data_IF_129248711333
#
_entry.id   IF_129248711333
#
_cell.length_a   1.000
_cell.length_b   1.000
_cell.length_c   1.000
_cell.angle_alpha   90.00
_cell.angle_beta   90.00
_cell.angle_gamma   90.00
#
_symmetry.space_group_name_H-M   'P 1'
#
loop_
_entity.id
_entity.type
_entity.pdbx_description
1 polymer ?
#
# COMPACT_ATOMS: atom_id res chain seq x y z
N UNK A 1 -67.25 -43.64 15.76
CA UNK A 1 -67.15 -41.68 16.07
C UNK A 1 -66.55 -41.39 17.32
N UNK A 2 -65.32 -40.78 17.50
CA UNK A 2 -64.23 -40.56 16.16
C UNK A 2 -62.38 -41.34 16.85
N UNK A 3 -62.14 -41.36 16.30
CA UNK A 3 -60.38 -41.47 16.71
C UNK A 3 -60.22 -40.51 16.38
N UNK A 4 -59.08 -39.89 17.33
CA UNK A 4 -58.15 -38.38 17.24
C UNK A 4 -56.91 -38.79 17.93
N UNK A 5 -56.26 -39.25 17.46
CA UNK A 5 -54.56 -39.03 17.58
C UNK A 5 -54.22 -37.89 17.46
N UNK A 6 -54.01 -36.86 17.95
CA UNK A 6 -53.06 -35.87 18.57
C UNK A 6 -51.52 -36.04 18.47
N UNK A 7 -50.63 -36.70 17.34
CA UNK A 7 -49.25 -36.65 17.30
C UNK A 7 -48.74 -35.30 16.74
N UNK A 8 -48.56 -34.28 17.82
CA UNK A 8 -47.84 -32.57 17.02
C UNK A 8 -46.52 -33.65 17.14
N UNK A 9 -46.36 -33.90 15.39
CA UNK A 9 -44.54 -33.29 15.11
C UNK A 9 -43.69 -32.05 15.09
N UNK A 10 -43.37 -31.81 16.04
CA UNK A 10 -42.53 -30.37 16.26
C UNK A 10 -41.40 -30.95 14.94
N UNK A 11 -41.80 -29.81 13.85
CA UNK A 11 -40.74 -30.30 12.93
C UNK A 11 -39.78 -29.08 13.21
N UNK A 12 -38.85 -29.41 13.90
CA UNK A 12 -37.41 -28.42 14.26
C UNK A 12 -36.70 -28.63 12.80
N UNK A 13 -37.18 -27.39 12.64
CA UNK A 13 -36.11 -26.72 11.27
C UNK A 13 -34.90 -25.92 12.00
N UNK A 14 -34.11 -26.88 12.44
CA UNK A 14 -32.59 -26.21 12.64
C UNK A 14 -32.49 -25.79 11.28
N UNK A 15 -32.93 -24.68 11.04
CA UNK A 15 -31.88 -23.89 9.69
C UNK A 15 -30.38 -23.97 10.70
N UNK A 16 -29.82 -24.59 10.00
CA UNK A 16 -28.48 -24.67 9.80
C UNK A 16 -28.29 -23.48 8.79
N UNK A 17 -28.00 -22.37 9.20
CA UNK A 17 -26.99 -21.30 8.59
C UNK A 17 -26.09 -21.43 8.07
N UNK A 18 -25.68 -21.98 7.18
CA UNK A 18 -24.44 -21.92 6.43
C UNK A 18 -23.79 -20.65 6.37
N UNK A 19 -23.54 -20.42 7.54
CA UNK A 19 -22.13 -19.09 7.66
C UNK A 19 -21.32 -19.27 6.27
N UNK A 20 -21.69 -18.77 5.19
CA UNK A 20 -20.51 -18.83 4.29
C UNK A 20 -19.15 -18.42 4.71
N UNK A 21 -18.16 -19.45 4.95
CA UNK A 21 -16.94 -19.63 5.17
C UNK A 21 -16.39 -18.47 3.89
N UNK A 22 -15.83 -17.68 4.96
CA UNK A 22 -15.34 -16.12 4.57
C UNK A 22 -13.80 -16.96 4.02
N UNK A 23 -13.72 -16.35 2.67
CA UNK A 23 -12.56 -16.81 1.12
C UNK A 23 -11.46 -15.62 1.47
N UNK A 24 -10.47 -15.83 1.10
CA UNK A 24 -9.71 -14.45 1.27
C UNK A 24 -9.11 -14.29 -0.28
N UNK A 25 -9.99 -13.21 -0.98
CA UNK A 25 -8.83 -13.23 -2.44
C UNK A 25 -7.69 -12.92 -2.42
N UNK A 26 -6.49 -13.77 -2.87
CA UNK A 26 -5.51 -12.81 -2.91
C UNK A 26 -4.92 -12.12 -4.43
N UNK A 27 -4.65 -10.71 -3.28
CA UNK A 27 -4.34 -9.47 -4.47
C UNK A 27 -2.85 -9.09 -4.53
N UNK A 28 -1.91 -9.50 -4.00
CA UNK A 28 -0.33 -9.84 -4.29
C UNK A 28 0.14 -10.62 -3.05
N UNK A 29 1.17 -11.28 -3.65
CA UNK A 29 2.07 -11.35 -3.03
C UNK A 29 3.91 -11.26 -2.61
N UNK A 30 4.20 -11.04 -1.76
CA UNK A 30 5.80 -10.67 -1.45
C UNK A 30 6.33 -12.00 -1.04
N UNK A 31 7.35 -12.74 -1.17
CA UNK A 31 8.30 -13.19 -1.33
C UNK A 31 7.18 -14.82 -1.50
N UNK A 32 7.94 -16.18 -1.36
CA UNK A 32 7.12 -17.47 -1.87
C UNK A 32 6.47 -17.60 -0.23
N UNK A 33 5.15 -17.94 -1.07
CA UNK A 33 4.16 -18.67 0.22
C UNK A 33 3.67 -19.78 -0.31
N UNK A 34 3.71 -20.87 0.29
CA UNK A 34 2.81 -22.40 -0.37
C UNK A 34 1.71 -22.79 0.70
N UNK A 35 0.49 -23.23 -0.09
CA UNK A 35 -0.57 -23.55 0.56
C UNK A 35 -0.07 -25.29 0.77
N UNK A 36 -0.09 -25.48 2.40
CA UNK A 36 0.14 -27.10 2.73
C UNK A 36 -0.72 -27.80 2.14
N UNK A 37 -2.31 -27.01 2.00
CA UNK A 37 -3.50 -27.89 1.82
C UNK A 37 -3.43 -28.51 0.71
N UNK A 38 -3.22 -27.85 -0.49
CA UNK A 38 -3.26 -28.00 -2.08
C UNK A 38 -1.55 -28.47 -2.49
N UNK A 39 -0.59 -28.00 -2.00
CA UNK A 39 0.94 -28.20 -2.44
C UNK A 39 1.17 -27.15 -3.62
N UNK A 40 0.63 -25.82 -3.68
CA UNK A 40 0.52 -25.23 -4.40
C UNK A 40 0.88 -23.45 -3.81
N UNK A 41 1.68 -22.98 -4.78
CA UNK A 41 2.22 -21.94 -4.09
C UNK A 41 1.17 -20.61 -4.41
N UNK A 42 1.23 -19.99 -3.34
CA UNK A 42 0.71 -18.67 -3.52
C UNK A 42 0.74 -17.94 -4.24
N UNK A 43 0.11 -17.37 -5.16
CA UNK A 43 -0.07 -16.45 -6.34
C UNK A 43 -1.17 -15.42 -6.06
N UNK A 44 -1.62 -14.17 -6.64
CA UNK A 44 -2.32 -13.34 -7.19
C UNK A 44 -4.07 -13.84 -7.95
N UNK A 45 -4.02 -13.52 -7.38
CA UNK A 45 -6.01 -14.62 -8.31
C UNK A 45 -6.36 -15.85 -7.48
N UNK A 46 -5.61 -16.38 -7.22
CA UNK A 46 -5.69 -17.70 -5.65
C UNK A 46 -7.01 -17.16 -4.95
N UNK A 47 -7.85 -17.70 -4.56
CA UNK A 47 -8.77 -18.00 -3.06
C UNK A 47 -8.26 -18.86 -1.91
N UNK A 48 -8.11 -18.18 -0.65
CA UNK A 48 -7.97 -18.76 0.57
C UNK A 48 -8.82 -19.00 1.28
N UNK A 49 -8.59 -20.49 1.78
CA UNK A 49 -9.39 -20.50 3.24
C UNK A 49 -9.22 -20.46 4.58
N UNK A 50 -10.11 -19.78 5.28
CA UNK A 50 -9.53 -19.79 6.79
C UNK A 50 -8.94 -21.08 7.42
N UNK A 51 -9.02 -21.89 7.01
CA UNK A 51 -8.28 -23.46 8.00
C UNK A 51 -6.68 -23.86 6.88
N UNK A 52 -7.28 -23.02 5.44
CA UNK A 52 -5.68 -23.32 4.59
C UNK A 52 -4.31 -22.83 5.29
N UNK A 53 -3.73 -24.39 5.51
CA UNK A 53 -2.20 -23.93 6.03
C UNK A 53 -1.22 -23.40 5.49
N UNK A 54 -0.50 -22.35 5.39
CA UNK A 54 0.36 -22.08 4.54
C UNK A 54 2.07 -22.34 5.24
N UNK A 55 2.97 -22.28 4.28
CA UNK A 55 4.22 -22.12 4.68
C UNK A 55 4.80 -20.66 3.87
N UNK A 56 5.35 -20.54 4.74
CA UNK A 56 6.32 -18.86 4.70
C UNK A 56 7.80 -19.09 4.67
N UNK A 57 8.41 -18.91 3.52
CA UNK A 57 10.06 -18.82 2.98
C UNK A 57 10.40 -18.33 3.94
N UNK A 58 10.05 -16.88 4.34
CA UNK A 58 10.79 -16.09 5.51
C UNK A 58 9.88 -15.59 6.17
N UNK A 59 9.98 -14.58 6.91
CA UNK A 59 9.03 -13.89 8.03
C UNK A 59 8.81 -12.28 6.97
N UNK A 60 9.45 -11.73 6.38
CA UNK A 60 9.02 -11.11 5.56
C UNK A 60 8.08 -11.41 4.20
N UNK A 61 7.90 -12.42 3.89
CA UNK A 61 6.68 -12.87 3.01
C UNK A 61 4.97 -12.53 3.60
N UNK A 62 4.60 -12.40 2.81
CA UNK A 62 3.57 -11.58 2.99
C UNK A 62 2.17 -11.71 1.66
N UNK A 63 1.09 -12.13 1.63
CA UNK A 63 -0.17 -11.71 1.13
C UNK A 63 -1.07 -10.46 1.42
N UNK A 64 -1.43 -9.82 0.68
CA UNK A 64 -2.60 -9.05 0.76
C UNK A 64 -3.94 -10.03 0.22
N UNK A 65 -4.79 -9.63 0.96
CA UNK A 65 -6.16 -10.45 0.14
C UNK A 65 -7.33 -9.21 -0.01
N UNK A 66 -8.66 -9.82 -0.13
CA UNK A 66 -9.89 -9.30 0.03
C UNK A 66 -10.97 -10.41 0.48
N UNK A 67 -11.35 -9.77 1.34
CA UNK A 67 -12.29 -10.73 1.71
C UNK A 67 -14.21 -11.01 0.69
N UNK A 68 -14.72 -11.02 1.28
CA UNK A 68 -16.05 -11.32 0.68
C UNK A 68 -17.22 -10.22 1.08
N UNK A 69 -16.60 -10.11 2.12
CA UNK A 69 -17.01 -8.68 2.32
C UNK A 69 -16.55 -7.28 1.96
N UNK A 70 -15.68 -7.13 1.27
CA UNK A 70 -14.50 -5.85 0.85
C UNK A 70 -13.24 -5.85 2.23
N UNK A 71 -13.64 -6.33 3.07
CA UNK A 71 -12.72 -5.82 4.29
C UNK A 71 -10.82 -6.87 3.62
N UNK A 72 -9.80 -5.76 3.70
CA UNK A 72 -8.75 -6.13 3.12
C UNK A 72 -7.99 -6.72 4.36
N UNK A 73 -6.88 -7.65 4.22
CA UNK A 73 -6.11 -8.28 5.15
C UNK A 73 -4.94 -8.17 4.83
N UNK A 74 -4.14 -8.52 5.70
CA UNK A 74 -2.63 -8.90 5.80
C UNK A 74 -2.48 -10.42 5.99
N UNK A 75 -1.73 -11.04 5.52
CA UNK A 75 -1.63 -12.19 5.79
C UNK A 75 -0.14 -12.49 5.97
N UNK A 76 0.90 -12.29 7.54
CA UNK A 76 2.11 -12.04 7.24
C UNK A 76 2.02 -12.64 8.67
N UNK A 77 3.27 -13.89 8.65
CA UNK A 77 3.77 -13.98 10.42
C UNK A 77 4.00 -12.83 11.35
N UNK A 78 3.45 -13.17 12.69
CA UNK A 78 4.29 -12.05 13.62
C UNK A 78 5.33 -12.08 13.88
N UNK A 79 6.22 -10.82 13.66
CA UNK A 79 7.53 -10.58 14.59
C UNK A 79 7.62 -10.86 15.89
N UNK A 80 8.23 -12.35 16.35
CA UNK A 80 8.27 -12.68 17.31
C UNK A 80 9.65 -13.01 17.83
N UNK A 81 10.04 -11.86 18.60
CA UNK A 81 11.45 -12.14 19.85
C UNK A 81 11.70 -13.48 20.25
N UNK A 82 12.41 -13.80 19.29
CA UNK A 82 12.89 -15.89 19.12
C UNK A 82 13.79 -16.08 18.45
N UNK A 83 14.66 -17.24 18.89
CA UNK A 83 15.62 -17.80 17.98
C UNK A 83 14.75 -18.59 16.73
N UNK A 84 15.42 -18.06 15.50
CA UNK A 84 14.49 -18.19 14.82
C UNK A 84 14.83 -19.48 13.68
N UNK A 85 16.11 -20.54 14.11
CA UNK A 85 16.49 -21.71 13.74
C UNK A 85 16.03 -22.56 13.72
N UNK A 86 15.46 -22.92 13.83
CA UNK A 86 14.18 -24.26 14.21
C UNK A 86 13.10 -23.69 14.16
N UNK A 87 12.24 -22.70 13.82
CA UNK A 87 10.92 -22.32 13.79
C UNK A 87 10.55 -22.98 12.15
N UNK A 88 9.33 -23.86 12.01
CA UNK A 88 8.70 -24.03 10.71
C UNK A 88 7.53 -22.82 10.90
N UNK A 89 7.97 -22.32 9.75
CA UNK A 89 7.20 -20.67 9.23
C UNK A 89 5.77 -21.12 8.95
N UNK A 90 5.35 -21.66 9.55
CA UNK A 90 3.57 -22.16 9.30
C UNK A 90 3.01 -21.88 9.99
N UNK A 91 1.42 -21.45 9.24
CA UNK A 91 0.59 -20.90 10.47
C UNK A 91 -1.19 -20.95 9.35
N UNK A 92 -2.25 -21.10 10.16
CA UNK A 92 -3.29 -21.62 9.16
C UNK A 92 -3.43 -19.93 8.79
N UNK A 93 -4.11 -19.65 7.78
CA UNK A 93 -4.72 -18.44 7.41
C UNK A 93 -5.62 -17.70 7.90
N UNK A 94 -6.20 -17.89 8.95
CA UNK A 94 -7.12 -17.21 10.18
C UNK A 94 -6.44 -16.85 11.24
N UNK A 95 -5.14 -17.48 11.89
CA UNK A 95 -4.31 -16.96 12.17
C UNK A 95 -3.56 -16.06 12.38
N UNK A 96 -2.73 -15.85 10.90
CA UNK A 96 -2.22 -14.39 10.40
C UNK A 96 -3.03 -13.25 9.72
N UNK A 97 -4.32 -13.77 9.30
CA UNK A 97 -5.06 -12.86 8.24
C UNK A 97 -5.41 -11.46 9.54
N UNK A 98 -4.56 -10.60 9.24
CA UNK A 98 -4.73 -9.50 10.12
C UNK A 98 -5.54 -8.43 9.02
N UNK A 99 -7.03 -7.82 9.54
CA UNK A 99 -7.14 -6.79 8.89
C UNK A 99 -6.40 -5.11 8.94
N UNK A 100 -6.54 -5.04 7.71
CA UNK A 100 -6.05 -3.62 7.47
C UNK A 100 -6.59 -2.60 8.10
N UNK A 101 -6.01 -1.87 9.07
CA UNK A 101 -6.93 -0.53 9.47
C UNK A 101 -6.37 0.72 8.61
N UNK A 102 -8.03 0.92 8.20
CA UNK A 102 -8.00 2.28 7.67
C UNK A 102 -6.84 3.39 7.62
N UNK A 103 -5.67 3.99 7.12
CA UNK A 103 -5.27 4.98 8.09
C UNK A 103 -6.09 6.12 6.96
N UNK A 104 -6.84 6.52 8.18
CA UNK A 104 -7.70 7.60 8.33
C UNK A 104 -6.91 9.06 7.66
N UNK A 105 -5.74 9.12 8.66
CA UNK A 105 -5.02 10.38 8.52
C UNK A 105 -4.53 10.56 7.40
N UNK A 106 -4.55 9.01 6.09
CA UNK A 106 -3.91 9.72 5.23
C UNK A 106 -4.70 10.33 3.88
N UNK A 107 -6.15 9.72 3.95
CA UNK A 107 -7.16 9.50 3.15
C UNK A 107 -7.35 10.99 3.53
N UNK A 108 -7.54 11.78 4.57
CA UNK A 108 -7.55 13.25 5.00
C UNK A 108 -6.40 14.33 4.44
N UNK A 109 -5.47 13.30 3.68
CA UNK A 109 -4.93 14.22 3.05
C UNK A 109 -4.79 14.33 1.65
N UNK A 110 -5.70 13.24 1.08
CA UNK A 110 -6.07 13.26 -0.27
C UNK A 110 -6.78 14.56 -0.79
N UNK A 111 -6.12 15.38 -1.59
CA UNK A 111 -6.92 16.29 -2.49
C UNK A 111 -6.42 15.82 -4.15
N UNK A 112 -6.95 15.80 -4.60
CA UNK A 112 -6.53 15.97 -5.88
C UNK A 112 -6.56 16.96 -6.84
N UNK A 113 -7.76 17.86 -6.34
CA UNK A 113 -7.84 19.05 -7.07
C UNK A 113 -6.59 20.09 -6.46
N UNK A 114 -5.84 20.18 -5.70
CA UNK A 114 -4.55 20.48 -4.99
C UNK A 114 -3.73 20.68 -6.63
N UNK A 115 -3.89 22.25 -6.98
CA UNK A 115 -3.09 23.16 -7.41
C UNK A 115 -1.61 23.14 -7.47
N UNK A 116 -1.33 23.33 -6.12
CA UNK A 116 -0.02 23.77 -5.60
C UNK A 116 0.41 22.99 -4.25
N UNK A 117 1.31 22.85 -3.91
CA UNK A 117 1.76 22.41 -2.43
C UNK A 117 2.52 23.53 -1.41
N UNK A 118 1.44 24.20 -0.67
CA UNK A 118 2.28 25.34 0.04
C UNK A 118 2.41 25.06 1.73
N UNK A 119 2.45 23.24 2.11
CA UNK A 119 2.72 22.95 3.43
C UNK A 119 3.98 21.63 3.08
N UNK A 120 4.93 21.27 2.30
CA UNK A 120 5.52 20.32 2.38
C UNK A 120 5.65 19.26 3.38
N UNK A 121 5.50 19.05 4.78
CA UNK A 121 5.23 18.52 6.09
C UNK A 121 4.21 17.81 6.13
N UNK A 122 2.75 18.82 5.86
CA UNK A 122 1.65 18.24 5.84
C UNK A 122 1.63 17.23 4.40
N UNK A 123 2.14 17.27 3.07
CA UNK A 123 2.15 16.68 1.72
C UNK A 123 2.74 15.01 2.00
N UNK A 124 4.15 15.34 2.60
CA UNK A 124 4.72 13.96 2.81
C UNK A 124 4.48 13.46 3.78
N UNK A 125 4.11 14.20 4.98
CA UNK A 125 4.11 13.59 6.52
C UNK A 125 5.12 13.10 6.78
N UNK A 126 5.12 12.23 7.88
CA UNK A 126 6.35 11.80 9.11
C UNK A 126 6.16 10.61 8.83
N UNK A 127 5.84 9.37 8.01
CA UNK A 127 6.25 8.12 8.49
C UNK A 127 6.20 7.67 6.94
N UNK A 128 5.76 7.72 6.06
CA UNK A 128 5.91 6.82 4.82
C UNK A 128 5.21 8.00 3.86
N UNK A 129 5.98 7.99 2.39
CA UNK A 129 5.52 8.51 1.23
C UNK A 129 6.01 7.76 0.39
N UNK A 130 4.97 7.80 -0.46
CA UNK A 130 5.24 6.95 -1.74
C UNK A 130 5.08 7.44 -3.15
N UNK A 131 5.97 6.87 -4.19
CA UNK A 131 5.68 7.60 -5.56
C UNK A 131 5.40 6.08 -6.38
N UNK A 132 4.55 6.45 -7.35
CA UNK A 132 3.86 5.85 -8.50
C UNK A 132 4.86 5.59 -9.22
N UNK A 133 6.00 4.91 -10.03
CA UNK A 133 6.66 4.65 -10.99
C UNK A 133 8.15 5.23 -10.51
N UNK A 134 9.13 5.91 -11.57
CA UNK A 134 10.07 6.21 -11.03
C UNK A 134 9.80 7.87 -10.41
N UNK A 135 9.52 8.66 -10.75
CA UNK A 135 9.33 10.19 -11.02
C UNK A 135 8.38 10.82 -10.41
N UNK A 136 8.02 11.67 -9.44
CA UNK A 136 6.92 12.85 -9.49
C UNK A 136 7.14 14.19 -9.64
N UNK A 137 6.31 15.10 -10.25
CA UNK A 137 6.25 16.55 -10.31
C UNK A 137 5.81 16.99 -9.13
N UNK A 138 6.22 17.81 -8.26
CA UNK A 138 5.04 18.68 -7.31
C UNK A 138 5.23 20.26 -7.26
N UNK A 139 4.66 20.57 -8.19
CA UNK A 139 4.33 21.90 -7.69
C UNK A 139 4.13 22.64 -6.73
N UNK A 140 5.02 23.50 -6.40
CA UNK A 140 4.74 24.01 -5.17
C UNK A 140 4.19 25.71 -5.14
N UNK A 141 3.84 26.18 -4.43
CA UNK A 141 3.35 27.43 -3.37
C UNK A 141 4.55 28.67 -3.80
N UNK A 142 4.67 29.13 -4.75
CA UNK A 142 6.20 30.03 -4.60
C UNK A 142 5.95 31.27 -3.78
N UNK A 143 4.88 31.53 -3.08
CA UNK A 143 5.40 32.56 -1.70
C UNK A 143 5.76 31.63 -0.97
N UNK A 144 5.22 30.86 -0.38
CA UNK A 144 6.02 29.77 0.88
C UNK A 144 7.07 28.97 0.44
N UNK A 145 7.45 28.63 -0.67
CA UNK A 145 9.07 28.39 -1.29
C UNK A 145 9.08 29.12 -2.49
N UNK A 146 10.30 30.00 -2.60
CA UNK A 146 10.46 30.62 -3.43
C UNK A 146 11.65 30.08 -4.24
N UNK A 147 11.46 29.11 -4.66
CA UNK A 147 12.67 27.98 -5.73
C UNK A 147 13.33 28.84 -6.25
N UNK A 148 14.65 28.90 -6.40
CA UNK A 148 15.85 29.91 -7.29
C UNK A 148 17.20 28.73 -6.88
N UNK A 149 18.48 29.44 -7.51
CA UNK A 149 19.42 28.91 -7.31
C UNK A 149 19.89 29.00 -5.86
N UNK A 150 19.29 30.24 -4.99
CA UNK A 150 20.18 30.19 -4.26
C UNK A 150 18.80 29.71 -2.88
N UNK A 151 17.68 29.31 -3.02
CA UNK A 151 17.03 28.70 -2.33
C UNK A 151 16.13 27.61 -2.64
N UNK A 152 16.19 26.26 -1.95
CA UNK A 152 16.38 25.12 -2.74
C UNK A 152 15.83 24.20 -1.59
N UNK A 153 15.56 22.75 -2.01
CA UNK A 153 14.79 22.28 -1.51
C UNK A 153 16.55 20.73 -1.00
N UNK A 154 16.35 19.92 0.09
CA UNK A 154 17.43 19.26 -0.20
C UNK A 154 16.79 18.08 0.91
N UNK A 155 17.06 16.78 -0.11
CA UNK A 155 16.93 15.34 0.50
C UNK A 155 18.30 15.24 1.12
N UNK A 156 18.16 14.90 2.50
CA UNK A 156 19.78 14.08 3.04
C UNK A 156 19.10 12.73 3.74
N UNK A 157 19.72 12.03 3.98
CA UNK A 157 19.76 10.69 3.91
C UNK A 157 21.36 9.73 4.54
N UNK A 158 21.06 8.60 4.57
CA UNK A 158 22.39 7.98 4.79
C UNK A 158 22.64 6.40 3.80
N UNK A 159 23.42 6.65 3.00
CA UNK A 159 23.79 5.03 2.20
C UNK A 159 24.88 4.38 3.15
N UNK A 160 24.80 2.78 3.50
CA UNK A 160 25.82 1.97 3.85
C UNK A 160 26.16 3.73 5.02
N UNK A 161 25.67 3.88 6.18
CA UNK A 161 25.96 4.79 6.82
C UNK A 161 26.60 6.28 6.43
N UNK A 162 26.87 6.44 5.49
CA UNK A 162 27.64 7.50 4.92
C UNK A 162 26.39 8.89 4.79
N UNK A 163 26.08 9.60 5.05
CA UNK A 163 25.46 10.78 4.93
C UNK A 163 25.38 10.92 3.20
N UNK A 164 24.50 11.70 2.92
CA UNK A 164 24.05 11.71 1.61
C UNK A 164 22.95 12.92 1.08
N UNK A 165 23.84 14.40 0.72
CA UNK A 165 22.88 15.62 0.36
C UNK A 165 22.08 15.63 -0.65
N UNK A 166 21.17 15.42 -1.34
CA UNK A 166 20.99 15.65 -3.04
C UNK A 166 20.50 17.24 -2.91
N UNK A 167 20.89 17.85 -3.61
CA UNK A 167 19.68 18.96 -3.83
C UNK A 167 18.32 18.70 -5.35
N UNK A 168 17.84 18.56 -5.08
CA UNK A 168 16.34 18.62 -5.66
C UNK A 168 16.38 19.41 -6.89
N UNK A 169 16.60 18.87 -7.81
CA UNK A 169 15.68 19.40 -9.35
C UNK A 169 14.90 19.94 -9.32
N UNK A 170 14.35 21.15 -9.68
CA UNK A 170 13.16 21.90 -10.07
C UNK A 170 13.18 22.52 -11.58
N UNK A 171 12.13 22.70 -11.94
CA UNK A 171 11.45 23.10 -13.52
C UNK A 171 10.87 24.47 -12.64
N UNK A 172 11.16 26.00 -13.24
CA UNK A 172 10.57 27.03 -12.44
C UNK A 172 9.89 26.35 -11.09
N UNK A 173 9.02 26.23 -10.73
CA UNK A 173 8.26 26.42 -9.25
C UNK A 173 7.95 24.79 -9.11
N UNK A 174 8.26 23.85 -9.78
CA UNK A 174 7.62 22.61 -9.65
C UNK A 174 9.14 21.91 -9.37
N UNK A 175 9.22 21.05 -8.06
CA UNK A 175 9.89 19.83 -8.31
C UNK A 175 10.48 18.86 -8.39
N UNK A 176 11.13 18.34 -8.78
CA UNK A 176 11.21 17.08 -9.71
C UNK A 176 11.98 15.77 -9.00
N UNK A 177 10.94 14.83 -8.79
CA UNK A 177 11.89 13.66 -7.31
C UNK A 177 11.96 12.44 -8.97
N UNK A 178 13.22 12.12 -8.66
CA UNK A 178 13.40 11.02 -9.93
C UNK A 178 14.50 9.91 -9.05
N UNK A 179 13.80 8.52 -9.46
CA UNK A 179 14.23 7.50 -8.45
C UNK A 179 15.82 7.46 -8.76
N UNK A 180 16.35 7.35 -9.92
CA UNK A 180 17.67 7.08 -10.08
C UNK A 180 19.04 8.42 -9.89
N UNK A 181 18.05 9.88 -9.56
CA UNK A 181 18.54 10.56 -8.95
C UNK A 181 19.16 10.25 -7.41
N UNK A 182 18.11 10.02 -6.87
CA UNK A 182 17.77 9.40 -5.26
C UNK A 182 18.60 8.63 -4.77
N UNK A 183 18.48 7.11 -5.68
CA UNK A 183 19.00 5.59 -5.46
C UNK A 183 20.60 5.91 -5.81
N UNK A 184 21.10 6.33 -6.80
CA UNK A 184 22.58 6.65 -7.37
C UNK A 184 23.10 8.12 -6.45
N UNK A 185 24.57 7.39 -5.56
CA UNK A 185 25.29 8.59 -4.92
C UNK A 185 27.06 7.91 -4.88
N UNK A 186 28.01 8.93 -4.98
CA UNK A 186 29.11 8.90 -4.90
C UNK A 186 29.57 8.22 -3.70
N UNK A 187 28.91 7.40 -2.37
CA UNK A 187 28.90 6.87 -1.82
C UNK A 187 28.40 5.54 -1.71
N UNK A 188 27.83 4.94 -3.03
CA UNK A 188 27.15 4.22 -3.42
C UNK A 188 25.70 4.25 -3.60
N UNK A 189 25.04 2.68 -4.23
CA UNK A 189 23.48 2.85 -4.59
C UNK A 189 23.01 1.91 -3.48
N UNK A 190 21.38 2.60 -3.45
CA UNK A 190 20.98 2.27 -2.52
C UNK A 190 20.23 0.99 -2.99
N UNK A 191 19.93 -0.21 -2.65
CA UNK A 191 19.37 -1.50 -2.96
C UNK A 191 18.31 -1.88 -3.10
N UNK A 192 16.93 -1.77 -3.73
CA UNK A 192 15.38 -1.25 -3.66
C UNK A 192 15.26 -0.64 -3.69
N UNK A 193 13.82 -0.47 -3.26
CA UNK A 193 13.12 0.56 -3.68
C UNK A 193 12.46 1.66 -2.66
N UNK A 194 13.33 1.79 -1.53
CA UNK A 194 13.24 2.51 -0.29
C UNK A 194 14.27 3.27 0.26
N UNK A 195 14.00 4.19 0.42
CA UNK A 195 14.77 5.40 1.07
C UNK A 195 14.37 5.88 2.48
N UNK A 196 14.67 4.62 3.45
CA UNK A 196 14.48 5.24 4.85
C UNK A 196 14.96 6.26 5.64
N UNK A 197 14.39 6.94 6.57
CA UNK A 197 15.23 8.26 7.33
C UNK A 197 15.33 9.71 6.73
N UNK A 198 14.76 9.30 5.75
CA UNK A 198 15.22 10.69 4.39
C UNK A 198 14.19 12.21 5.03
N UNK A 199 14.80 13.46 4.99
CA UNK A 199 15.01 14.05 5.42
C UNK A 199 15.09 15.07 4.65
N UNK A 200 13.75 16.14 4.59
CA UNK A 200 13.73 17.32 3.79
C UNK A 200 13.88 18.73 4.41
N UNK A 201 14.92 19.28 3.73
CA UNK A 201 15.69 20.73 4.34
C UNK A 201 14.99 21.77 3.14
N UNK A 202 14.62 22.94 3.74
CA UNK A 202 15.02 24.14 2.85
C UNK A 202 16.14 24.49 3.33
N UNK A 203 17.05 24.88 1.77
CA UNK A 203 18.28 25.72 2.06
C UNK A 203 18.42 27.16 1.39
N UNK A 204 19.69 27.88 1.88
CA UNK A 204 19.41 29.32 1.66
C UNK A 204 21.19 29.31 1.46
N UNK A 205 21.76 29.22 0.39
CA UNK A 205 22.93 29.10 0.30
C UNK A 205 23.65 30.49 0.50
N UNK A 206 22.81 31.80 0.11
CA UNK A 206 23.44 33.15 0.35
C UNK A 206 23.81 33.52 2.20
N UNK A 207 22.90 32.56 3.02
CA UNK A 207 22.74 32.78 4.83
C UNK A 207 23.41 31.78 4.93
N UNK A 208 23.91 30.71 4.11
CA UNK A 208 24.00 28.99 4.37
C UNK A 208 23.30 28.34 5.96
N UNK A 209 21.64 28.92 5.57
CA UNK A 209 21.04 28.74 6.26
C UNK A 209 20.28 27.05 6.02
N UNK A 210 19.81 26.23 6.87
CA UNK A 210 18.95 25.26 6.95
C UNK A 210 17.85 25.41 7.89
N UNK A 211 16.54 24.87 7.23
CA UNK A 211 15.71 24.69 8.12
C UNK A 211 15.03 23.01 7.91
N UNK A 212 14.78 21.94 8.33
CA UNK A 212 14.14 21.05 8.62
C UNK A 212 12.59 20.93 8.21
N UNK A 213 12.30 20.33 7.67
CA UNK A 213 10.79 21.00 7.57
C UNK A 213 9.91 19.22 7.53
N UNK A 214 10.56 18.62 7.01
CA UNK A 214 10.04 16.94 7.60
C UNK A 214 10.70 15.72 7.84
N UNK A 215 10.46 14.58 8.01
CA UNK A 215 11.32 13.03 7.81
C UNK A 215 10.36 11.95 7.68
N UNK A 216 10.33 11.28 6.73
CA UNK A 216 9.85 10.20 6.41
C UNK A 216 10.83 8.80 5.45
N UNK A 217 9.80 8.14 5.40
CA UNK A 217 10.34 6.80 4.33
C UNK A 217 9.95 7.10 3.16
N UNK A 218 10.59 7.38 2.55
CA UNK A 218 10.56 7.34 0.83
C UNK A 218 10.01 6.26 -0.10
N UNK A 219 9.68 5.74 -0.85
CA UNK A 219 8.88 4.70 -1.01
C UNK A 219 8.89 4.77 -2.98
N UNK A 220 9.12 3.90 -4.06
CA UNK A 220 9.13 3.53 -5.44
C UNK A 220 8.06 2.68 -5.46
N UNK A 221 6.96 2.55 -5.94
CA UNK A 221 6.11 1.50 -6.26
C UNK A 221 6.33 1.35 -7.39
N UNK A 222 6.48 0.06 -8.01
CA UNK A 222 6.65 -0.28 -9.07
C UNK A 222 4.91 -0.08 -10.10
N UNK A 223 4.92 0.31 -11.13
CA UNK A 223 3.65 0.67 -11.59
C UNK A 223 2.93 -0.71 -12.59
N UNK A 224 3.89 -1.15 -13.28
CA UNK A 224 3.31 -2.56 -13.83
C UNK A 224 2.83 -3.55 -13.05
N UNK A 225 3.31 -4.08 -11.82
CA UNK A 225 2.92 -4.55 -10.78
C UNK A 225 1.63 -3.90 -9.45
N UNK A 226 1.50 -2.44 -9.42
CA UNK A 226 0.74 -2.12 -9.12
C UNK A 226 -0.30 -2.10 -10.15
N UNK A 227 -0.37 -2.18 -11.41
CA UNK A 227 -1.94 -2.14 -12.29
C UNK A 227 -1.90 -3.45 -12.26
N UNK A 228 -1.45 -4.76 -12.27
CA UNK A 228 -1.63 -6.27 -12.44
C UNK A 228 -2.31 -6.47 -10.95
N UNK A 229 -1.56 -5.90 -9.51
CA UNK A 229 -2.87 -5.79 -8.60
C UNK A 229 -3.90 -5.49 -8.65
N UNK A 230 -4.15 -4.17 -9.32
CA UNK A 230 -5.47 -3.33 -9.54
C UNK A 230 -6.57 -4.63 -10.25
N UNK A 231 -5.76 -5.08 -11.74
CA UNK A 231 -6.34 -5.96 -12.54
C UNK A 231 -7.28 -7.26 -11.88
N UNK A 232 -6.43 -7.61 -10.61
CA UNK A 232 -6.90 -8.48 -9.91
C UNK A 232 -8.06 -8.37 -8.88
N UNK A 233 -7.81 -7.09 -8.61
CA UNK A 233 -9.07 -6.66 -7.47
C UNK A 233 -10.38 -6.47 -8.19
N UNK A 234 -10.18 -5.47 -9.42
CA UNK A 234 -11.66 -5.23 -10.45
C UNK A 234 -12.55 -6.23 -10.30
N UNK A 235 -11.94 -7.32 -11.28
CA UNK A 235 -13.21 -8.56 -11.20
C UNK A 235 -13.75 -8.74 -9.97
N UNK A 236 -13.15 -8.84 -8.71
CA UNK A 236 -13.77 -8.99 -7.63
C UNK A 236 -15.18 -7.92 -6.93
N UNK A 237 -14.48 -6.60 -7.33
CA UNK A 237 -15.53 -6.04 -7.19
C UNK A 237 -16.50 -5.86 -8.32
N UNK A 238 -16.29 -5.95 -9.20
CA UNK A 238 -17.48 -5.77 -10.42
C UNK A 238 -18.08 -7.00 -10.19
N UNK A 239 -17.93 -8.07 -9.51
CA UNK A 239 -19.00 -9.63 -9.06
C UNK A 239 -19.46 -9.26 -8.32
N UNK A 240 -19.24 -8.31 -7.37
CA UNK A 240 -20.12 -7.71 -6.25
C UNK A 240 -21.07 -6.28 -6.44
N UNK A 241 -21.30 -6.50 -7.68
CA UNK A 241 -22.15 -4.91 -8.35
C UNK A 241 -21.84 -3.75 -8.03
N UNK A 242 -20.42 -3.10 -7.74
CA UNK A 242 -19.60 -1.95 -7.49
C UNK A 242 -19.50 -1.08 -8.56
N UNK A 243 -20.11 -0.23 -8.78
CA UNK A 243 -19.81 1.10 -9.77
C UNK A 243 -18.50 1.06 -10.17
N UNK A 244 -18.12 1.76 -11.22
CA UNK A 244 -16.88 2.35 -11.26
C UNK A 244 -16.05 3.64 -10.71
N UNK A 245 -16.88 4.22 -10.00
CA UNK A 245 -16.32 5.73 -9.30
C UNK A 245 -16.47 4.95 -7.85
N UNK A 246 -17.02 3.44 -7.24
CA UNK A 246 -17.07 3.54 -6.00
C UNK A 246 -15.44 1.83 -6.05
N UNK A 247 -15.56 1.33 -7.66
CA UNK A 247 -14.15 0.42 -7.94
C UNK A 247 -13.00 1.77 -7.50
N UNK A 248 -12.61 2.82 -7.78
CA UNK A 248 -11.93 4.08 -8.07
C UNK A 248 -11.99 3.83 -6.50
N UNK A 249 -12.50 4.98 -5.95
CA UNK A 249 -12.65 5.13 -4.67
C UNK A 249 -11.81 3.82 -3.84
N UNK A 250 -11.82 2.43 -3.81
CA UNK A 250 -11.73 1.45 -3.57
C UNK A 250 -10.76 1.09 -3.44
N UNK A 251 -9.87 0.87 -4.91
CA UNK A 251 -8.65 0.90 -5.04
C UNK A 251 -7.50 2.14 -4.85
N UNK A 252 -7.92 3.43 -4.25
CA UNK A 252 -7.83 4.77 -3.96
C UNK A 252 -7.17 4.18 -2.30
N UNK A 253 -7.96 3.84 -1.59
CA UNK A 253 -7.85 3.43 -0.06
C UNK A 253 -7.11 2.26 0.02
N UNK A 254 -7.01 0.93 -1.10
CA UNK A 254 -6.48 -0.08 -1.00
C UNK A 254 -5.00 0.34 -1.14
N UNK A 255 -4.90 1.54 -1.72
CA UNK A 255 -3.26 2.26 -1.68
C UNK A 255 -2.80 2.88 -0.77
N UNK A 256 -3.26 3.25 -0.33
CA UNK A 256 -3.23 3.80 1.02
C UNK A 256 -3.09 3.00 2.53
N UNK A 257 -3.56 1.93 2.53
CA UNK A 257 -3.36 0.49 3.49
C UNK A 257 -2.62 0.29 3.32
N UNK A 258 -1.57 -0.09 1.76
CA UNK A 258 -0.52 -1.01 1.66
C UNK A 258 0.35 -0.13 1.19
N UNK A 259 0.47 0.57 0.36
CA UNK A 259 1.92 1.70 0.13
C UNK A 259 1.83 3.00 0.87
N UNK A 260 1.00 3.74 1.65
CA UNK A 260 1.34 4.56 2.22
C UNK A 260 0.56 5.80 1.76
N UNK A 261 1.28 7.02 2.05
CA UNK A 261 0.70 8.14 1.22
C UNK A 261 1.73 8.54 0.39
N UNK A 262 0.99 9.12 -0.80
CA UNK A 262 1.37 9.16 -1.97
C UNK A 262 0.47 11.27 -2.41
N UNK A 263 1.10 11.25 -3.91
CA UNK A 263 0.76 12.26 -4.78
C UNK A 263 -0.62 11.95 -5.13
N UNK A 264 -1.74 12.81 -4.77
CA UNK A 264 -2.86 12.49 -4.64
C UNK A 264 -3.40 12.72 -6.16
N UNK A 265 -3.14 13.74 -7.01
CA UNK A 265 -3.28 13.96 -8.34
C UNK A 265 -2.97 12.10 -9.04
N UNK A 266 -1.88 11.93 -8.76
CA UNK A 266 -0.92 10.92 -9.60
C UNK A 266 -2.13 9.39 -8.91
N UNK A 267 -2.38 9.28 -7.84
CA UNK A 267 -3.21 8.15 -7.77
C UNK A 267 -4.25 8.25 -7.66
N UNK A 268 -5.30 9.39 -8.04
CA UNK A 268 -6.33 9.48 -8.59
C UNK A 268 -6.65 8.98 -9.75
N UNK A 269 -5.41 9.77 -10.82
CA UNK A 269 -5.91 9.78 -12.02
C UNK A 269 -4.94 7.96 -12.55
N UNK A 270 -4.29 7.62 -11.84
CA UNK A 270 -3.67 6.09 -11.86
C UNK A 270 -4.73 5.04 -11.70
N UNK A 271 -5.71 5.35 -10.95
CA UNK A 271 -6.93 4.85 -10.57
C UNK A 271 -8.54 5.00 -11.33
N UNK A 272 -8.17 6.53 -11.68
CA UNK A 272 -9.29 6.58 -12.65
C UNK A 272 -9.30 5.80 -13.96
N UNK A 273 -7.67 5.75 -14.64
CA UNK A 273 -7.03 5.44 -15.74
C UNK A 273 -7.16 3.70 -16.08
N UNK A 274 -7.02 3.12 -14.83
CA UNK A 274 -7.15 1.75 -14.77
C UNK A 274 -8.59 1.33 -14.78
N UNK A 275 -9.56 1.86 -14.20
CA UNK A 275 -10.89 1.56 -14.66
C UNK A 275 -11.59 1.77 -15.80
N UNK A 276 -11.29 2.71 -16.39
CA UNK A 276 -12.02 3.25 -17.55
C UNK A 276 -10.81 1.91 -18.65
N UNK A 277 -9.24 1.68 -18.04
CA UNK A 277 -9.16 0.20 -19.18
C UNK A 277 -9.18 -0.96 -19.10
N UNK A 278 -9.93 -1.40 -18.32
CA UNK A 278 -9.98 -2.59 -17.58
C UNK A 278 -11.14 -3.14 -18.46
N UNK A 279 -10.40 -4.04 -19.61
CA UNK A 279 -11.39 -5.10 -20.47
C UNK A 279 -12.77 -5.36 -19.56
N UNK A 280 -14.17 -4.76 -20.46
CA UNK A 280 -15.34 -5.44 -20.16
C UNK A 280 -15.57 -6.62 -20.28
#
# INVERSE_FOLDING_TARGET
>A
MKSFSFTLIILLFVGFGVKAQEVYHVTRVSGNITNLTTGQPIVAGVALSPDDRLLFESLESYAITIGDNMNRFLIKLPETEGNLENRVLTASVKEVASPTKMRNLMLARFDPKQAEVNDLRQYFGNDKFSIIGNAVDIQLDKQKYPLSDDKFIVFYYRVDNNPISKKIGHQDQTLVLEKDKLVTSSAGFITGNEISNLAVYEYERSTNRSQEITKFTLVFVDKDELQNEFFTIIPILKRQKMADDDIKKYLIEYYYDFYGATDSKTIDQFADRIVKNYPQ
#
